data_IF_041145007235
#
_entry.id   IF_041145007235
#
_cell.length_a   1.000
_cell.length_b   1.000
_cell.length_c   1.000
_cell.angle_alpha   90.00
_cell.angle_beta   90.00
_cell.angle_gamma   90.00
#
_symmetry.space_group_name_H-M   'P 1'
#
loop_
_entity.id
_entity.type
_entity.pdbx_description
1 polymer ?
#
# COMPACT_ATOMS: atom_id res chain seq x y z
N UNK A 1 29.61 7.98 -20.11
CA UNK A 1 28.43 8.50 -19.78
C UNK A 1 28.19 8.43 -17.63
N UNK A 2 27.76 9.43 -16.99
CA UNK A 2 27.50 8.83 -16.10
C UNK A 2 26.89 7.98 -16.08
N UNK A 3 26.93 6.80 -15.37
CA UNK A 3 25.67 5.83 -15.09
C UNK A 3 24.26 6.54 -14.15
N UNK A 4 24.85 7.57 -13.70
CA UNK A 4 23.14 8.30 -13.27
C UNK A 4 22.66 8.80 -14.18
N UNK A 5 23.39 8.99 -15.46
CA UNK A 5 22.45 9.35 -16.67
C UNK A 5 21.41 8.48 -17.49
N UNK A 6 22.03 7.59 -17.29
CA UNK A 6 21.35 6.37 -18.17
C UNK A 6 19.53 5.51 -17.29
N UNK A 7 20.04 6.04 -16.02
CA UNK A 7 18.58 5.55 -15.11
C UNK A 7 17.36 6.75 -15.37
N UNK A 8 17.59 7.95 -15.77
CA UNK A 8 16.73 9.27 -16.35
C UNK A 8 16.82 8.70 -17.55
N UNK A 9 17.35 8.80 -18.42
CA UNK A 9 17.03 8.28 -20.02
C UNK A 9 16.04 6.95 -20.31
N UNK A 10 16.73 5.94 -19.68
CA UNK A 10 15.50 4.86 -19.31
C UNK A 10 13.94 5.25 -18.98
N UNK A 11 13.30 5.88 -19.94
CA UNK A 11 11.63 6.26 -19.45
C UNK A 11 11.07 4.73 -19.29
N UNK A 12 11.31 4.24 -18.25
CA UNK A 12 10.75 3.21 -17.72
C UNK A 12 9.76 3.98 -16.63
N UNK A 13 9.19 5.12 -16.82
CA UNK A 13 7.64 5.18 -16.30
C UNK A 13 7.82 4.94 -14.76
N UNK A 14 8.51 4.10 -13.99
CA UNK A 14 7.78 3.47 -13.01
C UNK A 14 6.54 3.43 -12.90
N UNK A 15 5.15 2.52 -12.68
CA UNK A 15 3.66 3.03 -13.28
C UNK A 15 3.47 3.46 -12.11
N UNK A 16 3.74 5.16 -11.95
CA UNK A 16 2.90 6.10 -10.67
C UNK A 16 1.32 5.75 -10.65
N UNK A 17 0.64 4.89 -11.44
CA UNK A 17 -0.99 4.73 -11.00
C UNK A 17 -0.92 3.06 -10.75
N UNK A 18 -1.99 2.79 -9.84
CA UNK A 18 -2.34 1.40 -9.34
C UNK A 18 -4.05 1.61 -10.02
N UNK A 19 -4.19 0.06 -10.27
CA UNK A 19 -5.68 -0.53 -10.30
C UNK A 19 -5.72 -0.38 -9.63
N UNK A 20 -7.23 -0.42 -8.77
CA UNK A 20 -7.67 -0.99 -7.51
C UNK A 20 -9.02 -1.15 -7.07
N UNK A 21 -9.57 -2.29 -6.82
CA UNK A 21 -10.43 -2.53 -6.83
C UNK A 21 -10.79 -3.08 -5.36
N UNK A 22 -12.01 -2.70 -4.41
CA UNK A 22 -12.17 -2.80 -3.14
C UNK A 22 -13.39 -3.43 -3.11
N UNK A 23 -13.62 -4.16 -1.83
CA UNK A 23 -15.18 -5.03 -1.50
C UNK A 23 -15.02 -5.42 -0.09
N UNK A 24 -15.83 -5.58 0.76
CA UNK A 24 -16.38 -6.08 1.47
C UNK A 24 -16.67 -7.47 1.96
N UNK A 25 -16.21 -8.06 2.82
CA UNK A 25 -17.03 -10.08 3.22
C UNK A 25 -17.29 -9.97 4.60
N UNK A 26 -18.49 -10.35 5.09
CA UNK A 26 -18.32 -10.82 6.66
C UNK A 26 -17.88 -11.76 7.02
N UNK A 27 -17.07 -12.08 8.29
CA UNK A 27 -16.07 -12.31 9.10
C UNK A 27 -16.41 -14.13 9.03
N UNK A 28 -18.23 -14.40 8.99
CA UNK A 28 -18.30 -15.63 8.64
C UNK A 28 -18.30 -16.50 7.08
N UNK A 29 -17.99 -15.35 5.74
CA UNK A 29 -17.91 -15.78 5.02
C UNK A 29 -16.49 -15.83 4.28
N UNK A 30 -15.75 -15.17 4.90
CA UNK A 30 -14.46 -15.12 4.83
C UNK A 30 -13.26 -16.73 4.27
N UNK A 31 -13.61 -17.62 5.33
CA UNK A 31 -13.62 -18.92 4.65
C UNK A 31 -13.40 -19.08 3.58
N UNK A 32 -14.72 -18.99 3.04
CA UNK A 32 -15.12 -19.62 1.58
C UNK A 32 -14.74 -18.81 0.62
N UNK A 33 -14.41 -17.64 0.76
CA UNK A 33 -13.62 -16.40 -0.39
C UNK A 33 -12.20 -16.88 -0.14
N UNK A 34 -11.43 -17.28 1.05
CA UNK A 34 -10.31 -17.57 0.86
C UNK A 34 -9.98 -19.11 0.10
N UNK A 35 -10.86 -20.19 0.22
CA UNK A 35 -10.87 -21.16 -0.64
C UNK A 35 -11.12 -21.68 -1.75
N UNK A 36 -12.00 -20.20 -2.65
CA UNK A 36 -12.18 -19.86 -3.89
C UNK A 36 -10.66 -18.97 -4.46
N UNK A 37 -10.02 -18.22 -3.98
CA UNK A 37 -9.21 -17.98 -3.70
C UNK A 37 -8.16 -18.59 -4.37
N UNK A 38 -7.71 -19.50 -3.12
CA UNK A 38 -6.77 -20.21 -3.56
C UNK A 38 -6.95 -20.93 -4.82
N UNK A 39 -8.03 -21.51 -5.23
CA UNK A 39 -8.31 -22.71 -6.58
C UNK A 39 -8.33 -21.39 -7.73
N UNK A 40 -8.26 -20.17 -7.74
CA UNK A 40 -8.58 -19.31 -8.83
C UNK A 40 -7.02 -18.40 -9.00
N UNK A 41 -5.94 -18.48 -7.49
CA UNK A 41 -4.71 -17.61 -7.94
C UNK A 41 -3.96 -18.81 -8.57
N UNK A 42 -2.51 -17.83 -8.97
CA UNK A 42 -1.72 -18.71 -8.93
C UNK A 42 -0.70 -19.68 -7.59
N UNK A 43 -1.31 -19.38 -6.67
CA UNK A 43 -0.74 -19.84 -5.68
C UNK A 43 -0.72 -21.05 -5.02
N UNK A 44 -1.18 -22.18 -5.69
CA UNK A 44 -1.88 -23.26 -5.93
C UNK A 44 -0.73 -24.65 -4.97
N UNK A 45 0.25 -24.25 -5.11
CA UNK A 45 1.28 -25.38 -4.56
C UNK A 45 1.82 -25.00 -3.22
N UNK A 46 2.05 -23.38 -2.69
CA UNK A 46 2.21 -22.94 -1.84
C UNK A 46 1.35 -22.84 -0.29
N UNK A 47 2.10 -22.13 0.66
CA UNK A 47 1.70 -21.58 1.62
C UNK A 47 0.90 -20.39 1.58
N UNK A 48 0.24 -20.08 2.26
CA UNK A 48 -0.47 -18.55 1.40
C UNK A 48 0.41 -17.59 2.12
N UNK A 49 1.04 -16.44 1.62
CA UNK A 49 1.91 -15.69 2.32
C UNK A 49 0.60 -14.45 3.48
N UNK A 50 0.86 -14.38 4.57
CA UNK A 50 0.66 -13.54 5.50
C UNK A 50 1.38 -12.00 5.68
N UNK A 51 0.61 -11.28 5.99
CA UNK A 51 1.11 -10.23 6.45
C UNK A 51 0.40 -9.48 7.73
N UNK A 52 1.16 -9.05 8.57
CA UNK A 52 1.19 -8.21 9.64
C UNK A 52 1.48 -6.98 9.65
N UNK A 53 0.98 -5.91 9.00
CA UNK A 53 1.34 -4.57 9.31
C UNK A 53 0.76 -3.38 10.33
N UNK A 54 1.53 -2.33 10.60
CA UNK A 54 1.47 -1.26 11.26
C UNK A 54 1.50 -0.05 10.14
N UNK A 55 0.27 0.37 9.60
CA UNK A 55 0.43 1.62 8.99
C UNK A 55 0.16 3.08 9.94
N UNK A 56 0.71 4.14 9.76
CA UNK A 56 0.37 4.96 10.37
C UNK A 56 0.90 6.32 8.92
N UNK A 57 -0.56 6.83 9.90
CA UNK A 57 -0.69 7.97 8.76
C UNK A 57 -0.85 9.67 8.84
N UNK A 58 0.08 10.63 8.01
CA UNK A 58 0.04 11.71 8.54
C UNK A 58 -0.49 12.24 7.08
N UNK A 59 -0.86 13.73 7.45
CA UNK A 59 -1.25 14.70 6.99
C UNK A 59 -0.59 15.93 7.14
N UNK A 60 -0.35 16.72 5.63
CA UNK A 60 -0.27 17.79 5.36
C UNK A 60 -1.25 19.17 5.25
N UNK A 61 -0.93 19.77 5.90
CA UNK A 61 -2.67 21.18 5.26
C UNK A 61 -2.20 21.94 4.99
N UNK A 62 -2.54 22.65 3.63
CA UNK A 62 -1.78 23.53 3.05
C UNK A 62 -2.57 24.35 2.67
N UNK A 63 -2.57 25.75 3.03
CA UNK A 63 -3.86 26.83 2.38
C UNK A 63 -3.89 26.94 1.55
N UNK A 64 -5.09 26.82 0.41
CA UNK A 64 -5.40 27.35 -0.55
C UNK A 64 -4.95 25.87 -1.60
N UNK A 65 -4.45 24.65 -1.43
CA UNK A 65 -4.31 23.75 -2.21
C UNK A 65 -4.72 22.50 -1.01
N UNK A 66 -4.74 21.03 -2.16
CA UNK A 66 -5.20 20.13 -1.38
C UNK A 66 -3.93 19.62 -0.65
N UNK A 67 -4.83 18.58 0.38
CA UNK A 67 -4.01 18.10 1.68
C UNK A 67 -3.08 16.68 1.33
N UNK A 68 -1.93 16.96 1.59
CA UNK A 68 -0.89 15.72 1.21
C UNK A 68 -1.02 14.74 2.10
N UNK A 69 -1.60 13.51 2.18
CA UNK A 69 -1.18 12.36 3.10
C UNK A 69 -0.46 11.37 2.76
N UNK A 70 0.30 11.51 3.59
CA UNK A 70 1.80 10.01 3.35
C UNK A 70 1.38 8.68 4.67
N UNK A 71 1.43 7.57 4.04
CA UNK A 71 1.68 6.77 4.91
C UNK A 71 2.65 5.83 4.99
N UNK A 72 3.39 5.78 6.66
CA UNK A 72 4.54 4.86 6.86
C UNK A 72 4.20 3.79 7.53
N UNK A 73 4.42 2.39 6.51
CA UNK A 73 4.42 0.77 7.01
C UNK A 73 5.10 0.74 7.26
N UNK A 74 5.12 -0.34 8.38
CA UNK A 74 6.32 -1.56 8.73
C UNK A 74 5.87 -2.96 9.09
N UNK A 75 6.07 -4.31 8.33
CA UNK A 75 6.04 -5.35 8.99
C UNK A 75 6.53 -5.59 10.45
N UNK A 76 5.04 -6.15 11.29
CA UNK A 76 5.36 -6.66 12.88
C UNK A 76 6.17 -7.68 12.97
N UNK A 77 6.13 -8.66 12.41
CA UNK A 77 6.86 -9.57 12.76
C UNK A 77 8.78 -9.87 12.18
N UNK A 78 8.97 -8.41 11.59
CA UNK A 78 10.42 -8.39 10.91
C UNK A 78 11.25 -7.73 12.39
N UNK A 79 10.73 -8.06 13.56
CA UNK A 79 11.46 -7.48 14.32
C UNK A 79 12.75 -8.85 15.31
N UNK A 80 14.10 -7.83 15.01
CA UNK A 80 14.14 -6.62 15.48
C UNK A 80 14.66 -5.24 14.76
N UNK A 81 14.49 -5.94 13.20
CA UNK A 81 14.47 -4.51 11.91
C UNK A 81 13.84 -4.11 11.06
N UNK A 82 12.97 -4.18 11.22
CA UNK A 82 11.82 -3.92 10.01
C UNK A 82 12.16 -2.81 9.27
N UNK A 83 11.97 -2.77 8.12
CA UNK A 83 11.71 -2.22 7.10
C UNK A 83 10.45 -1.20 6.70
N UNK A 84 10.67 -0.32 7.35
CA UNK A 84 9.86 0.84 6.83
C UNK A 84 9.61 1.19 5.47
N UNK A 85 8.41 1.69 4.71
CA UNK A 85 8.16 1.88 3.72
C UNK A 85 7.24 3.91 4.09
N UNK A 86 7.98 4.57 3.14
CA UNK A 86 6.79 5.60 2.83
C UNK A 86 6.41 5.54 1.53
N UNK A 87 4.24 5.89 1.54
CA UNK A 87 3.78 5.93 0.65
C UNK A 87 2.76 6.77 0.62
N UNK A 88 2.95 7.47 -0.91
CA UNK A 88 2.01 8.48 -1.24
C UNK A 88 1.15 8.32 -1.64
N UNK A 89 -0.59 8.07 -1.83
CA UNK A 89 -1.50 7.67 -2.11
C UNK A 89 -2.42 8.96 -2.87
N UNK A 90 -2.41 9.27 -4.07
CA UNK A 90 -2.89 10.20 -4.60
C UNK A 90 -4.77 9.89 -4.66
N UNK A 91 -5.08 11.00 -4.17
CA UNK A 91 -6.81 11.20 -4.59
C UNK A 91 -7.32 10.34 -5.52
N UNK A 92 -8.24 9.21 -5.34
CA UNK A 92 -8.74 8.73 -6.39
C UNK A 92 -9.92 9.28 -7.21
N UNK A 93 -9.64 9.41 -8.75
CA UNK A 93 -10.68 10.24 -9.37
C UNK A 93 -11.90 9.47 -9.69
N UNK A 94 -13.09 9.16 -9.23
CA UNK A 94 -14.08 8.11 -9.32
C UNK A 94 -14.62 9.11 -10.51
N UNK A 95 -14.37 8.71 -11.85
CA UNK A 95 -14.99 8.93 -12.86
C UNK A 95 -16.39 7.88 -13.05
N UNK A 96 -17.65 7.89 -13.08
CA UNK A 96 -18.68 6.93 -13.40
C UNK A 96 -18.56 5.85 -14.72
N UNK A 97 -17.94 6.54 -15.51
CA UNK A 97 -17.55 5.73 -16.61
C UNK A 97 -16.61 4.48 -16.71
N UNK A 98 -15.75 4.68 -15.20
CA UNK A 98 -14.74 3.59 -15.29
C UNK A 98 -15.04 2.57 -13.83
N UNK A 99 -15.14 1.09 -14.38
CA UNK A 99 -14.94 0.40 -13.86
C UNK A 99 -14.19 -0.45 -12.63
N UNK A 100 -13.17 0.41 -12.57
CA UNK A 100 -11.61 0.36 -11.54
C UNK A 100 -11.72 2.06 -11.30
N UNK A 101 -11.08 1.50 -9.92
CA UNK A 101 -9.92 3.05 -9.23
C UNK A 101 -8.80 2.98 -10.06
N UNK A 102 -8.61 4.14 -10.78
CA UNK A 102 -7.16 4.33 -11.15
C UNK A 102 -6.70 5.40 -10.23
N UNK A 103 -5.75 5.42 -9.90
CA UNK A 103 -5.05 6.41 -8.63
C UNK A 103 -3.11 6.67 -8.39
N UNK A 104 -2.98 7.84 -8.42
CA UNK A 104 -0.93 7.79 -8.46
C UNK A 104 -0.75 7.36 -7.35
N UNK A 105 0.35 6.61 -6.96
CA UNK A 105 1.23 6.37 -6.24
C UNK A 105 2.38 6.15 -5.85
N UNK A 106 2.96 6.87 -5.10
CA UNK A 106 4.66 6.22 -5.15
C UNK A 106 4.94 5.66 -3.34
N UNK A 107 6.17 4.88 -3.76
CA UNK A 107 6.38 4.03 -2.04
C UNK A 107 8.18 4.21 -2.62
N UNK A 108 8.58 3.83 -1.41
CA UNK A 108 10.11 4.03 -1.19
C UNK A 108 10.40 3.14 0.14
N UNK A 109 11.50 2.45 0.13
CA UNK A 109 12.11 1.88 1.67
C UNK A 109 12.54 3.54 1.87
N UNK A 110 12.46 3.56 3.26
CA UNK A 110 13.08 4.44 4.38
C UNK A 110 13.63 3.97 5.60
N UNK A 111 14.20 4.49 6.81
CA UNK A 111 14.86 4.68 7.88
C UNK A 111 13.79 4.51 9.15
N UNK A 112 14.04 4.30 10.31
CA UNK A 112 12.81 4.09 11.13
C UNK A 112 12.63 5.98 11.75
N UNK A 113 13.69 6.28 11.33
CA UNK A 113 13.25 8.30 11.89
C UNK A 113 13.00 8.57 10.76
N UNK A 114 11.75 8.78 10.03
CA UNK A 114 10.71 8.64 9.24
C UNK A 114 10.15 9.50 9.76
N UNK A 115 9.38 9.07 10.99
CA UNK A 115 8.43 9.92 11.51
C UNK A 115 8.41 11.41 12.34
N UNK A 116 10.35 11.15 12.72
CA UNK A 116 10.33 12.41 13.25
C UNK A 116 10.67 13.23 12.15
N UNK A 117 10.88 12.87 10.86
CA UNK A 117 11.36 13.64 9.92
C UNK A 117 10.20 14.39 9.09
N UNK A 118 9.26 13.68 9.42
CA UNK A 118 7.83 14.18 8.55
C UNK A 118 6.95 15.15 9.37
N UNK A 119 7.21 14.86 10.73
CA UNK A 119 7.06 16.10 11.69
C UNK A 119 7.46 16.83 11.88
N UNK A 120 8.82 16.85 11.64
CA UNK A 120 10.07 18.36 11.21
C UNK A 120 9.29 18.95 9.99
N UNK A 121 9.30 18.05 9.09
CA UNK A 121 8.28 18.80 7.46
C UNK A 121 6.87 19.54 7.94
N UNK A 122 6.51 19.73 9.08
CA UNK A 122 5.23 19.99 9.45
C UNK A 122 3.91 19.26 9.37
N UNK A 123 3.95 17.53 9.03
CA UNK A 123 2.83 16.74 8.51
C UNK A 123 2.42 16.36 10.28
N UNK A 124 1.38 16.18 9.95
CA UNK A 124 0.55 16.06 11.15
C UNK A 124 0.44 14.68 11.47
N UNK A 125 0.69 14.23 12.46
CA UNK A 125 -0.53 12.82 12.47
C UNK A 125 -1.70 12.63 12.78
N UNK A 126 -2.23 11.98 11.73
CA UNK A 126 -3.75 11.46 12.03
C UNK A 126 -4.47 10.95 12.47
N UNK A 127 -4.11 9.51 11.58
CA UNK A 127 -4.12 8.11 12.42
C UNK A 127 -3.06 7.03 12.46
N UNK A 128 -3.58 5.40 12.73
CA UNK A 128 -2.68 4.49 12.67
C UNK A 128 -3.68 3.45 12.73
N UNK A 129 -3.23 2.57 12.28
CA UNK A 129 -4.20 0.95 11.99
C UNK A 129 -3.15 -0.20 11.59
N UNK A 130 -3.54 -1.29 11.98
CA UNK A 130 -3.14 -2.48 11.95
C UNK A 130 -3.95 -2.71 11.15
N UNK A 131 -3.28 -4.06 9.74
CA UNK A 131 -3.70 -4.53 8.51
C UNK A 131 -2.93 -5.71 8.80
N UNK A 132 -3.68 -6.90 8.95
CA UNK A 132 -3.31 -8.48 9.26
C UNK A 132 -4.04 -9.02 8.00
N UNK A 133 -3.51 -9.94 7.38
CA UNK A 133 -4.32 -10.60 6.70
C UNK A 133 -3.86 -11.76 5.61
N UNK A 134 -3.71 -11.76 4.41
CA UNK A 134 -3.45 -13.10 3.39
C UNK A 134 -2.98 -12.59 2.35
N UNK A 135 -2.05 -12.88 1.51
CA UNK A 135 -1.70 -12.25 0.33
C UNK A 135 -1.88 -13.37 -0.97
N UNK A 136 -2.80 -13.16 -2.56
CA UNK A 136 -2.77 -14.19 -3.37
C UNK A 136 -2.66 -13.23 -4.77
N UNK A 137 -1.63 -13.80 -5.29
CA UNK A 137 -1.36 -13.57 -6.99
C UNK A 137 -1.68 -14.27 -8.16
N UNK A 138 -2.62 -13.33 -8.93
CA UNK A 138 -3.13 -14.32 -10.10
C UNK A 138 -2.14 -12.98 -11.08
N UNK A 139 -1.22 -13.70 -11.65
CA UNK A 139 -0.39 -12.94 -12.92
C UNK A 139 0.30 -11.62 -11.80
N UNK A 140 -0.28 -10.93 -12.39
CA UNK A 140 0.47 -9.21 -12.30
C UNK A 140 -0.09 -8.36 -11.02
N UNK A 141 -1.69 -9.40 -10.40
CA UNK A 141 -2.71 -8.90 -9.72
C UNK A 141 -1.94 -9.66 -8.12
N UNK A 142 -2.46 -8.83 -7.17
CA UNK A 142 -1.93 -8.88 -5.65
C UNK A 142 -3.65 -8.79 -5.22
N UNK A 143 -3.76 -9.70 -4.61
CA UNK A 143 -5.29 -9.50 -3.83
C UNK A 143 -4.67 -9.64 -2.53
N UNK A 144 -5.20 -8.32 -1.87
CA UNK A 144 -5.06 -9.02 -0.17
C UNK A 144 -6.71 -8.88 0.52
N UNK A 145 -6.75 -9.98 1.58
CA UNK A 145 -7.70 -10.42 2.46
C UNK A 145 -7.51 -9.80 3.75
N UNK A 146 -7.86 -8.74 4.12
CA UNK A 146 -7.04 -8.06 5.41
C UNK A 146 -8.56 -7.89 6.31
N UNK A 147 -8.02 -7.74 7.71
CA UNK A 147 -8.62 -7.17 8.86
C UNK A 147 -7.89 -5.98 9.37
N UNK A 148 -8.54 -4.94 9.48
CA UNK A 148 -8.39 -3.50 9.89
C UNK A 148 -8.86 -3.74 11.05
N UNK A 149 -7.62 -3.36 11.99
CA UNK A 149 -7.65 -2.80 13.51
C UNK A 149 -7.49 -1.85 14.05
N UNK A 150 -8.03 -0.99 14.73
CA UNK A 150 -7.39 0.51 15.48
C UNK A 150 -7.28 0.06 16.44
#
# INVERSE_FOLDING_TARGET
MDPAQILLTQNRAFPSLEYVLQGSIQDDSVHLLKARLQGLCDNITGEVEQFDDHEIVYTLRIPGASNVSLRVRYAIDDIPNPIYHLRYVASAELDKSQSVSVRQFHDCCVTKNIQAFLQDLGFAYDHEFFAKGDIFRKGRMKITVAKIST
#
